data_IF_481488398415
#
_entry.id   IF_481488398415
#
_cell.length_a   1.000
_cell.length_b   1.000
_cell.length_c   1.000
_cell.angle_alpha   90.00
_cell.angle_beta   90.00
_cell.angle_gamma   90.00
#
_symmetry.space_group_name_H-M   'P 1'
#
loop_
_entity.id
_entity.type
_entity.pdbx_description
1 polymer ?
#
# COMPACT_ATOMS: atom_id res chain seq x y z
N UNK A 1 -8.41 28.09 33.19
CA UNK A 1 -8.94 27.90 32.00
C UNK A 1 -8.56 28.55 30.55
N UNK A 2 -7.06 28.01 30.07
CA UNK A 2 -6.89 28.13 28.79
C UNK A 2 -5.50 27.66 28.46
N UNK A 3 -5.05 26.31 28.37
CA UNK A 3 -4.68 26.01 27.30
C UNK A 3 -3.26 26.22 26.66
N UNK A 4 -2.87 25.38 27.50
CA UNK A 4 -1.08 24.69 26.92
C UNK A 4 -0.80 23.35 25.80
N UNK A 5 -1.13 23.19 25.09
CA UNK A 5 -1.20 22.88 23.74
C UNK A 5 -0.27 22.80 22.53
N UNK A 6 1.60 23.31 22.83
CA UNK A 6 2.65 23.66 21.71
C UNK A 6 2.75 22.02 21.17
N UNK A 7 2.11 22.13 19.92
CA UNK A 7 2.28 20.98 18.98
C UNK A 7 3.92 20.89 18.92
N UNK A 8 4.28 19.39 19.35
CA UNK A 8 5.66 19.18 19.40
C UNK A 8 5.24 17.69 18.22
N UNK A 9 4.94 17.89 16.95
CA UNK A 9 5.21 16.83 16.10
C UNK A 9 7.08 17.03 15.57
N UNK A 10 7.40 15.92 15.28
CA UNK A 10 8.98 15.89 14.89
C UNK A 10 8.69 16.45 13.50
N UNK A 11 9.16 17.01 12.67
CA UNK A 11 9.33 17.47 11.48
C UNK A 11 9.01 16.02 10.44
N UNK A 12 8.12 15.66 9.53
CA UNK A 12 7.99 14.66 8.70
C UNK A 12 9.21 14.15 7.72
N UNK A 13 9.83 13.53 8.33
CA UNK A 13 10.80 12.93 6.99
C UNK A 13 10.22 13.11 5.89
N UNK A 14 10.26 13.69 4.46
CA UNK A 14 9.72 14.36 3.57
C UNK A 14 10.12 13.12 2.63
N UNK A 15 9.51 11.60 2.44
CA UNK A 15 9.90 10.98 1.45
C UNK A 15 9.53 11.96 0.32
N UNK A 16 10.20 12.92 -0.35
CA UNK A 16 9.88 13.25 -1.90
C UNK A 16 10.62 13.07 -3.04
N UNK A 17 9.72 12.58 -4.06
CA UNK A 17 10.42 12.46 -4.81
C UNK A 17 11.66 13.14 -5.45
N UNK A 18 12.37 12.30 -5.58
CA UNK A 18 13.81 12.44 -6.26
C UNK A 18 13.57 13.64 -7.74
N UNK A 19 13.87 14.46 -7.93
CA UNK A 19 13.95 15.25 -9.26
C UNK A 19 13.96 14.62 -10.28
N UNK A 20 13.56 14.65 -10.82
CA UNK A 20 14.03 14.62 -12.72
C UNK A 20 15.10 15.12 -12.91
N UNK A 21 16.33 14.43 -13.41
CA UNK A 21 17.50 14.77 -14.19
C UNK A 21 17.49 15.60 -15.51
N UNK A 22 18.27 16.68 -15.63
CA UNK A 22 18.70 17.36 -16.73
C UNK A 22 18.31 17.25 -18.11
N UNK A 23 17.67 17.81 -18.86
CA UNK A 23 17.74 17.93 -20.25
C UNK A 23 18.83 17.84 -20.69
N UNK A 24 19.21 16.88 -21.62
CA UNK A 24 20.21 16.94 -22.37
C UNK A 24 20.43 17.57 -23.94
N UNK A 25 20.70 18.66 -24.33
CA UNK A 25 20.74 19.70 -25.53
C UNK A 25 21.73 18.88 -26.73
N UNK A 26 21.13 17.72 -27.08
CA UNK A 26 21.53 17.69 -28.31
C UNK A 26 22.27 18.59 -29.53
N UNK A 27 22.98 19.25 -30.26
CA UNK A 27 23.10 19.88 -31.61
C UNK A 27 23.09 18.83 -32.32
N UNK A 28 22.69 18.97 -33.61
CA UNK A 28 22.22 18.12 -35.12
C UNK A 28 23.42 18.25 -35.70
N UNK A 29 23.61 17.29 -36.33
CA UNK A 29 24.68 17.00 -37.84
C UNK A 29 23.88 16.48 -38.85
N UNK A 30 23.99 17.52 -40.03
CA UNK A 30 23.31 17.32 -41.35
C UNK A 30 24.05 15.48 -41.64
N UNK A 31 23.29 15.09 -42.22
CA UNK A 31 23.63 13.97 -43.44
C UNK A 31 22.33 12.87 -43.64
N UNK A 32 21.45 12.66 -44.85
CA UNK A 32 20.64 11.72 -45.24
C UNK A 32 21.02 10.57 -45.67
N UNK A 33 21.06 9.54 -44.57
CA UNK A 33 21.15 7.90 -44.47
C UNK A 33 19.64 7.75 -44.08
N UNK A 34 18.84 7.05 -44.58
CA UNK A 34 17.69 6.36 -44.05
C UNK A 34 18.31 4.63 -43.76
N UNK A 35 17.97 4.70 -42.32
CA UNK A 35 18.90 3.95 -41.04
C UNK A 35 16.93 3.20 -40.66
N UNK A 36 16.91 2.43 -40.79
CA UNK A 36 15.62 2.17 -40.03
C UNK A 36 15.91 2.15 -38.44
N UNK A 37 14.77 2.98 -37.89
CA UNK A 37 14.90 3.42 -36.57
C UNK A 37 13.74 1.81 -36.47
N UNK A 38 14.71 0.74 -36.18
CA UNK A 38 13.87 0.00 -34.66
C UNK A 38 14.00 0.86 -33.51
N UNK A 39 12.61 1.14 -33.19
CA UNK A 39 12.00 1.40 -32.04
C UNK A 39 12.11 0.27 -30.83
N UNK A 40 13.31 0.06 -30.55
CA UNK A 40 14.13 -0.44 -28.90
C UNK A 40 13.41 0.48 -28.48
N UNK A 41 11.91 -0.34 -27.91
CA UNK A 41 11.21 0.28 -26.56
C UNK A 41 12.41 -0.33 -25.24
N UNK A 42 12.69 0.76 -24.78
CA UNK A 42 13.58 0.83 -23.67
C UNK A 42 12.35 0.85 -22.68
N UNK A 43 12.29 -0.94 -22.41
CA UNK A 43 11.96 -1.06 -20.97
C UNK A 43 12.07 -0.97 -19.81
N UNK A 44 12.07 0.14 -19.50
CA UNK A 44 12.18 0.66 -17.94
C UNK A 44 11.81 -0.20 -17.06
N UNK A 45 13.36 -0.46 -15.64
CA UNK A 45 13.01 -1.57 -15.24
C UNK A 45 11.64 -1.17 -14.46
N UNK A 46 10.94 -2.63 -14.19
CA UNK A 46 9.71 -2.40 -13.33
C UNK A 46 9.68 -1.28 -12.15
N UNK A 47 9.20 -0.58 -11.32
CA UNK A 47 9.01 0.09 -10.50
C UNK A 47 8.92 -1.18 -9.13
N UNK A 48 8.19 -1.76 -9.56
CA UNK A 48 7.69 -2.65 -7.91
C UNK A 48 9.05 -3.51 -7.69
N UNK A 49 9.16 -4.24 -6.51
CA UNK A 49 10.30 -4.88 -6.00
C UNK A 49 9.42 -5.59 -5.15
N UNK A 50 9.89 -6.88 -4.83
CA UNK A 50 9.34 -8.04 -4.00
C UNK A 50 9.77 -8.01 -2.74
N UNK A 51 8.76 -8.20 -2.07
CA UNK A 51 9.15 -8.09 -0.46
C UNK A 51 9.18 -9.53 0.21
N UNK A 52 10.85 -9.36 0.33
CA UNK A 52 11.07 -10.75 0.96
C UNK A 52 10.90 -10.56 2.43
N UNK A 53 9.87 -11.68 2.98
CA UNK A 53 9.17 -11.87 4.57
C UNK A 53 10.71 -11.31 5.76
N UNK A 54 11.66 -12.16 4.99
CA UNK A 54 12.82 -12.41 6.30
C UNK A 54 13.65 -10.65 6.14
N UNK A 55 13.80 -10.18 4.73
CA UNK A 55 14.46 -9.18 5.01
C UNK A 55 13.92 -7.86 5.13
N UNK A 56 12.28 -8.19 5.01
CA UNK A 56 11.81 -6.40 5.73
C UNK A 56 11.05 -6.89 7.23
N UNK A 57 11.38 -7.96 7.89
CA UNK A 57 10.67 -9.04 8.92
C UNK A 57 9.10 -8.71 9.33
N UNK A 58 8.76 -9.10 7.84
CA UNK A 58 7.04 -9.13 8.11
C UNK A 58 6.58 -10.41 7.96
N UNK A 59 5.00 -10.64 8.47
CA UNK A 59 4.68 -11.86 7.86
C UNK A 59 3.74 -11.69 6.22
N UNK A 60 3.56 -12.66 5.57
CA UNK A 60 2.49 -12.21 4.58
C UNK A 60 1.51 -13.31 4.22
N UNK A 61 0.35 -13.18 3.88
CA UNK A 61 -0.45 -13.86 3.53
C UNK A 61 -1.50 -12.85 2.67
N UNK A 62 -0.60 -13.37 1.46
CA UNK A 62 -2.29 -12.69 0.14
C UNK A 62 -3.17 -13.43 -0.15
N UNK A 63 -4.26 -12.62 0.74
CA UNK A 63 -5.50 -13.04 1.06
C UNK A 63 -6.36 -13.71 -0.41
N UNK A 64 -6.03 -12.36 -1.39
CA UNK A 64 -6.51 -12.90 -2.70
C UNK A 64 -5.99 -14.01 -3.87
N UNK A 65 -4.50 -14.30 -3.02
CA UNK A 65 -4.41 -15.97 -3.72
C UNK A 65 -4.82 -17.09 -2.99
N UNK A 66 -6.21 -16.71 -2.07
CA UNK A 66 -6.89 -18.05 -1.63
C UNK A 66 -8.37 -17.48 -2.06
N UNK A 67 -9.61 -18.63 -1.29
CA UNK A 67 -11.14 -18.18 -1.40
C UNK A 67 -11.46 -17.54 -0.67
N UNK A 68 -10.49 -17.46 0.57
CA UNK A 68 -10.91 -16.86 1.49
C UNK A 68 -10.99 -15.54 2.17
N UNK A 69 -11.72 -14.50 0.65
CA UNK A 69 -11.48 -13.23 0.78
C UNK A 69 -13.21 -12.90 0.01
N UNK A 70 -13.57 -11.60 -0.18
CA UNK A 70 -14.52 -11.03 -0.08
C UNK A 70 -15.27 -11.57 -1.63
N UNK A 71 -14.58 -12.24 -2.74
CA UNK A 71 -15.00 -12.66 -3.70
C UNK A 71 -15.22 -13.92 -3.84
N UNK A 72 -14.91 -15.25 -2.61
CA UNK A 72 -15.30 -16.62 -2.42
C UNK A 72 -14.30 -17.42 -2.96
N UNK A 73 -13.85 -16.87 -4.53
CA UNK A 73 -12.81 -17.48 -4.89
C UNK A 73 -11.26 -16.92 -5.25
N UNK A 74 -10.59 -17.78 -5.72
CA UNK A 74 -8.87 -16.94 -6.07
C UNK A 74 -8.84 -16.26 -6.96
N UNK A 75 -8.62 -14.90 -6.85
CA UNK A 75 -8.09 -14.12 -8.02
C UNK A 75 -6.97 -13.82 -8.20
N UNK A 76 -5.93 -13.78 -7.17
CA UNK A 76 -4.23 -13.94 -7.90
C UNK A 76 -3.78 -15.48 -8.02
N UNK A 77 -3.02 -15.28 -9.17
CA UNK A 77 -2.50 -16.58 -9.57
C UNK A 77 -1.07 -16.96 -8.66
N UNK A 78 -0.70 -16.29 -8.36
CA UNK A 78 0.84 -16.37 -6.62
C UNK A 78 0.31 -15.72 -5.78
N UNK A 79 0.99 -15.98 -5.01
CA UNK A 79 2.02 -15.19 -4.01
C UNK A 79 2.51 -14.24 -2.87
N UNK A 80 2.73 -13.73 -4.55
CA UNK A 80 3.91 -12.72 -4.37
C UNK A 80 3.74 -11.26 -3.80
N UNK A 81 4.32 -10.83 -2.69
CA UNK A 81 3.99 -9.42 -2.44
C UNK A 81 4.98 -8.71 -3.03
N UNK A 82 4.36 -7.77 -3.92
CA UNK A 82 4.98 -6.50 -4.97
C UNK A 82 4.68 -5.21 -4.14
N UNK A 83 5.99 -4.43 -3.88
CA UNK A 83 5.57 -2.66 -3.73
C UNK A 83 6.23 -1.72 -4.74
N UNK A 84 6.03 -0.59 -4.85
CA UNK A 84 6.57 0.28 -5.56
C UNK A 84 7.86 0.42 -4.56
N UNK A 85 8.39 0.94 -5.33
CA UNK A 85 10.25 0.66 -4.33
C UNK A 85 10.18 2.17 -3.03
N UNK A 86 9.14 3.38 -3.24
CA UNK A 86 9.30 3.95 -2.52
C UNK A 86 7.96 3.65 -0.84
N UNK A 87 6.78 2.48 -1.69
CA UNK A 87 6.21 1.83 -0.75
C UNK A 87 6.89 1.25 0.54
N UNK A 88 7.87 0.49 -0.31
CA UNK A 88 8.88 -0.29 0.05
C UNK A 88 9.28 0.14 1.07
N UNK A 89 10.26 1.52 1.14
CA UNK A 89 11.21 1.92 2.14
C UNK A 89 9.79 2.72 2.97
N UNK A 90 8.86 3.13 2.74
CA UNK A 90 8.29 2.85 4.01
C UNK A 90 7.57 2.01 4.99
N UNK A 91 7.55 0.66 4.09
CA UNK A 91 6.88 -0.32 4.84
C UNK A 91 8.11 -0.84 5.66
N UNK A 92 9.29 -0.89 5.15
CA UNK A 92 10.86 -1.19 6.05
C UNK A 92 11.12 -0.46 7.18
N UNK A 93 10.63 0.97 7.39
CA UNK A 93 10.52 2.04 8.24
C UNK A 93 9.10 1.67 9.31
N UNK A 94 7.58 0.86 8.44
CA UNK A 94 7.00 0.78 9.79
C UNK A 94 7.14 -0.77 10.46
N UNK A 95 7.84 -1.35 9.56
CA UNK A 95 8.29 -2.43 10.21
C UNK A 95 9.09 -2.51 11.33
N UNK A 96 9.90 -1.58 11.28
CA UNK A 96 11.26 -1.61 12.46
C UNK A 96 10.23 -0.55 13.60
N UNK A 97 9.38 0.56 13.20
CA UNK A 97 8.56 1.19 14.20
C UNK A 97 7.71 0.03 15.02
N UNK A 98 7.02 -0.86 14.49
CA UNK A 98 6.48 -1.75 14.64
C UNK A 98 7.48 -3.01 15.67
N UNK A 99 7.91 -3.16 15.11
CA UNK A 99 9.46 -4.47 16.24
C UNK A 99 9.35 -3.18 17.50
N UNK A 100 9.94 -1.87 17.33
CA UNK A 100 10.24 -1.13 18.07
C UNK A 100 9.26 -1.32 19.70
N UNK A 101 7.86 -1.22 19.39
CA UNK A 101 6.40 -1.30 20.24
C UNK A 101 6.75 -2.68 20.49
N UNK A 102 6.98 -3.53 19.95
CA UNK A 102 7.14 -5.07 20.26
C UNK A 102 6.24 -5.81 19.38
N UNK A 103 5.88 -5.42 18.15
CA UNK A 103 4.87 -6.28 17.14
C UNK A 103 5.79 -6.71 15.56
N UNK A 104 4.98 -7.37 15.54
CA UNK A 104 5.31 -7.75 13.60
C UNK A 104 4.32 -7.48 12.72
N UNK A 105 4.63 -6.72 11.40
CA UNK A 105 3.71 -6.61 10.41
C UNK A 105 3.04 -8.06 10.09
N UNK A 106 1.73 -8.07 9.72
CA UNK A 106 1.37 -8.82 8.67
C UNK A 106 0.56 -8.41 7.66
N UNK A 107 1.17 -8.62 6.22
CA UNK A 107 0.49 -8.08 4.90
C UNK A 107 -0.56 -9.03 4.60
N UNK A 108 -1.95 -8.57 4.02
CA UNK A 108 -2.84 -9.40 3.41
C UNK A 108 -2.96 -8.90 1.76
N UNK A 109 -2.44 -7.86 1.06
CA UNK A 109 -2.19 -7.17 0.17
C UNK A 109 -1.27 -6.20 -0.17
N UNK A 110 -1.26 -6.38 -1.76
CA UNK A 110 -0.20 -5.26 -1.85
C UNK A 110 -0.25 -4.66 -3.09
N UNK A 111 0.74 -4.73 -4.30
CA UNK A 111 0.32 -4.70 -5.62
C UNK A 111 -1.07 -5.43 -5.93
N UNK A 112 -1.49 -5.35 -6.90
CA UNK A 112 -2.88 -5.35 -7.16
C UNK A 112 -3.29 -5.33 -8.59
N UNK A 113 -2.76 -6.47 -9.62
CA UNK A 113 -2.94 -6.21 -11.39
C UNK A 113 -4.41 -5.69 -11.28
N UNK A 114 -4.61 -4.77 -12.42
CA UNK A 114 -5.75 -4.14 -12.49
C UNK A 114 -6.67 -5.47 -12.78
N UNK A 115 -6.76 -6.27 -13.58
CA UNK A 115 -7.11 -7.34 -13.82
C UNK A 115 -7.90 -7.86 -12.57
N UNK A 116 -6.85 -8.08 -11.75
CA UNK A 116 -7.65 -8.76 -10.18
C UNK A 116 -8.73 -7.32 -9.66
N UNK A 117 -8.52 -5.92 -10.08
CA UNK A 117 -9.32 -5.29 -9.35
C UNK A 117 -10.80 -5.19 -10.18
N UNK A 118 -10.81 -5.58 -10.89
CA UNK A 118 -12.16 -5.40 -12.07
C UNK A 118 -12.53 -7.02 -11.70
N UNK A 119 -12.53 -7.51 -11.08
CA UNK A 119 -12.67 -9.68 -10.20
C UNK A 119 -13.35 -8.68 -8.86
N UNK A 120 -12.83 -7.93 -8.33
CA UNK A 120 -12.90 -7.52 -6.85
C UNK A 120 -14.34 -6.88 -6.94
N UNK A 121 -14.43 -6.11 -8.45
CA UNK A 121 -15.38 -5.15 -8.68
C UNK A 121 -16.61 -5.94 -9.02
N UNK A 122 -16.02 -6.71 -9.64
CA UNK A 122 -17.79 -7.96 -10.39
C UNK A 122 -18.02 -8.48 -8.91
N UNK A 123 -17.43 -8.93 -7.57
CA UNK A 123 -18.00 -9.16 -6.77
C UNK A 123 -18.63 -8.30 -6.13
N UNK A 124 -18.07 -7.37 -5.74
CA UNK A 124 -18.64 -6.13 -4.84
C UNK A 124 -18.73 -4.73 -5.52
N UNK A 125 -19.56 -4.25 -6.63
CA UNK A 125 -19.56 -2.98 -7.12
C UNK A 125 -20.20 -2.08 -6.34
N UNK A 126 -19.42 -1.85 -5.04
CA UNK A 126 -19.57 -0.33 -4.54
C UNK A 126 -18.77 0.46 -4.54
N UNK A 127 -18.31 1.49 -5.26
CA UNK A 127 -17.25 2.13 -4.59
C UNK A 127 -16.96 3.42 -3.56
N UNK A 128 -17.55 3.09 -2.44
CA UNK A 128 -17.37 3.12 -0.98
C UNK A 128 -15.87 2.14 0.02
N UNK A 129 -16.00 0.93 -0.77
CA UNK A 129 -14.58 -0.24 -0.68
C UNK A 129 -14.11 -0.75 -1.77
N UNK A 130 -14.90 -0.60 -2.74
CA UNK A 130 -14.06 -1.07 -3.86
C UNK A 130 -13.86 0.06 -5.06
N UNK A 131 -13.04 0.54 -5.09
CA UNK A 131 -12.31 1.56 -6.45
C UNK A 131 -12.96 1.65 -7.47
N UNK A 132 -13.75 2.22 -8.06
CA UNK A 132 -13.95 1.42 -9.83
C UNK A 132 -12.59 1.48 -10.36
N UNK A 133 -12.85 0.26 -10.90
CA UNK A 133 -11.48 0.15 -11.38
C UNK A 133 -11.18 0.64 -12.83
N UNK A 134 -12.32 1.57 -13.24
CA UNK A 134 -11.96 2.62 -14.67
C UNK A 134 -10.63 3.55 -14.09
N UNK A 135 -11.07 3.93 -12.60
CA UNK A 135 -9.90 5.08 -12.10
C UNK A 135 -8.82 4.75 -11.76
N UNK A 136 -8.78 3.26 -11.63
CA UNK A 136 -7.16 2.41 -11.08
C UNK A 136 -6.96 2.85 -9.64
N UNK A 137 -6.76 1.54 -9.03
CA UNK A 137 -6.67 1.17 -7.76
C UNK A 137 -5.38 1.93 -7.30
N UNK A 138 -5.31 2.01 -6.25
CA UNK A 138 -3.64 2.59 -5.58
C UNK A 138 -3.13 1.22 -4.92
N UNK A 139 -3.76 0.35 -4.84
CA UNK A 139 -3.10 -1.17 -5.08
C UNK A 139 -2.34 -1.53 -6.67
N UNK A 140 -3.16 -0.89 -7.35
CA UNK A 140 -2.61 -1.60 -8.95
C UNK A 140 -1.39 -0.46 -9.35
N UNK A 141 -1.10 0.87 -8.20
CA UNK A 141 -0.41 1.70 -8.88
C UNK A 141 1.18 0.75 -7.32
N UNK A 142 0.80 0.20 -7.14
CA UNK A 142 1.83 -0.62 -5.47
C UNK A 142 2.17 0.28 -4.67
N UNK A 143 1.03 1.29 -4.49
CA UNK A 143 1.60 2.72 -3.24
C UNK A 143 0.78 2.08 -1.94
N UNK A 144 -0.14 1.11 -2.26
CA UNK A 144 -1.06 0.92 -1.15
C UNK A 144 -0.78 -0.70 -0.47
N UNK A 145 -1.41 -0.82 0.34
CA UNK A 145 -0.71 -2.16 1.52
C UNK A 145 -1.73 -2.09 2.18
N UNK A 146 -2.31 -3.80 2.55
CA UNK A 146 -3.09 -4.03 3.27
C UNK A 146 -2.44 -4.75 4.24
N UNK A 147 -2.92 -4.05 5.74
CA UNK A 147 -2.18 -4.97 6.72
C UNK A 147 -2.65 -4.60 8.01
N UNK A 148 -2.14 -6.12 9.25
CA UNK A 148 -1.92 -5.76 10.32
C UNK A 148 -1.00 -6.12 11.43
N UNK A 149 -1.15 -6.08 12.75
CA UNK A 149 -0.36 -6.21 13.61
C UNK A 149 -0.48 -7.35 14.13
N UNK A 150 1.23 -8.34 14.70
CA UNK A 150 0.75 -9.24 15.23
C UNK A 150 2.09 -9.07 16.60
N UNK A 151 1.21 -9.54 17.46
CA UNK A 151 1.75 -9.54 18.77
C UNK A 151 2.99 -10.80 19.13
N UNK A 152 4.03 -10.73 20.32
CA UNK A 152 4.82 -11.31 20.49
C UNK A 152 4.71 -13.26 20.91
N UNK A 153 3.40 -13.39 20.64
CA UNK A 153 3.10 -14.81 20.53
C UNK A 153 2.92 -15.54 18.76
N UNK A 154 2.52 -14.26 18.36
CA UNK A 154 2.73 -14.85 16.40
C UNK A 154 0.63 -14.65 16.26
N UNK A 155 0.01 -14.22 17.16
CA UNK A 155 -1.31 -13.61 17.07
C UNK A 155 -1.57 -12.24 16.40
N UNK A 156 -2.42 -12.39 15.23
CA UNK A 156 -2.98 -10.58 14.66
C UNK A 156 -3.68 -10.44 15.68
N UNK A 157 -3.49 -9.28 16.13
CA UNK A 157 -4.42 -8.24 16.81
C UNK A 157 -5.60 -8.28 16.41
N UNK A 158 -6.31 -8.11 17.49
CA UNK A 158 -8.12 -7.96 17.04
C UNK A 158 -8.77 -6.34 16.93
N UNK A 159 -8.84 -6.27 15.64
CA UNK A 159 -8.95 -5.05 15.28
C UNK A 159 -10.97 -5.00 14.97
N UNK A 160 -11.38 -5.41 15.67
CA UNK A 160 -13.32 -5.74 15.35
C UNK A 160 -13.89 -6.52 14.36
N UNK A 161 -13.26 -6.31 13.01
CA UNK A 161 -13.88 -6.58 12.20
C UNK A 161 -12.30 -8.28 11.34
N UNK A 162 -13.23 -8.55 10.54
CA UNK A 162 -11.91 -9.36 10.01
C UNK A 162 -11.36 -8.13 8.36
N UNK A 163 -10.66 -8.56 8.14
CA UNK A 163 -10.13 -7.81 6.75
C UNK A 163 -11.05 -8.65 5.64
N UNK A 164 -11.37 -7.38 4.78
CA UNK A 164 -12.51 -7.63 3.74
C UNK A 164 -13.96 -7.48 4.42
N UNK A 165 -14.02 -6.98 5.48
CA UNK A 165 -15.23 -6.71 6.07
C UNK A 165 -16.01 -5.58 5.66
N UNK A 166 -16.64 -5.48 4.63
CA UNK A 166 -17.11 -4.06 3.82
C UNK A 166 -18.22 -3.03 4.42
N UNK A 167 -17.91 -3.11 5.92
CA UNK A 167 -19.06 -2.70 6.69
C UNK A 167 -18.70 -1.55 7.63
N UNK A 168 -19.23 -0.74 8.11
CA UNK A 168 -19.35 0.84 8.71
C UNK A 168 -17.74 0.26 10.01
N UNK A 169 -18.25 -0.90 10.59
CA UNK A 169 -17.47 -1.56 11.75
C UNK A 169 -15.85 -1.47 11.47
N UNK A 170 -16.09 -1.40 10.42
CA UNK A 170 -14.49 -1.74 9.69
C UNK A 170 -13.59 -0.60 9.12
N UNK A 171 -14.41 0.59 9.81
CA UNK A 171 -13.81 1.92 9.07
C UNK A 171 -12.88 2.69 10.13
N UNK A 172 -12.06 3.13 9.47
CA UNK A 172 -10.70 3.77 10.86
C UNK A 172 -11.31 4.24 12.07
N UNK A 173 -11.97 5.10 12.20
CA UNK A 173 -12.59 5.06 13.97
C UNK A 173 -13.67 5.10 14.27
N UNK A 174 -14.63 4.29 13.61
CA UNK A 174 -15.65 3.63 14.07
C UNK A 174 -15.82 3.81 15.72
N UNK A 175 -16.41 4.23 16.27
CA UNK A 175 -16.84 4.58 17.75
C UNK A 175 -17.40 3.52 18.55
N UNK A 176 -17.93 2.45 18.10
CA UNK A 176 -18.58 1.72 19.14
C UNK A 176 -18.00 0.49 19.16
N UNK A 177 -15.88 0.17 18.84
CA UNK A 177 -15.66 -0.82 19.17
C UNK A 177 -15.41 -1.32 21.06
N UNK A 178 -14.94 -2.07 21.35
CA UNK A 178 -14.29 -2.20 22.17
C UNK A 178 -13.04 -1.14 22.81
N UNK A 179 -12.67 -0.82 23.50
CA UNK A 179 -11.37 -0.08 23.80
C UNK A 179 -9.84 -0.32 23.42
N UNK A 180 -9.92 -1.68 23.75
CA UNK A 180 -9.03 -2.70 23.06
C UNK A 180 -8.67 -2.53 21.50
N UNK A 181 -9.92 -3.09 20.91
CA UNK A 181 -10.04 -2.88 19.46
C UNK A 181 -9.50 -1.74 18.90
N UNK A 182 -10.01 -0.44 19.77
CA UNK A 182 -9.75 0.95 19.22
C UNK A 182 -8.17 1.39 19.52
N UNK A 183 -7.75 0.84 20.73
CA UNK A 183 -6.17 0.81 20.92
C UNK A 183 -5.14 0.39 19.51
N UNK A 184 -6.02 -0.99 19.23
CA UNK A 184 -4.95 -1.56 18.56
C UNK A 184 -4.95 -1.18 16.72
N UNK A 185 -5.97 -0.16 16.64
CA UNK A 185 -6.09 0.40 15.42
C UNK A 185 -5.37 1.01 15.64
N UNK A 186 -5.23 2.22 16.35
CA UNK A 186 -4.77 3.22 17.28
C UNK A 186 -3.16 3.23 16.85
N UNK A 187 -2.78 1.85 17.61
CA UNK A 187 -1.41 1.67 17.75
C UNK A 187 -1.21 1.31 15.97
N UNK A 188 -1.63 0.60 15.38
CA UNK A 188 -1.45 0.30 13.94
C UNK A 188 -1.29 1.78 13.30
N UNK A 189 -2.33 2.68 13.27
CA UNK A 189 -2.25 3.65 12.27
C UNK A 189 -1.11 4.76 12.83
N UNK A 190 -0.76 5.01 14.46
CA UNK A 190 0.54 5.13 14.72
C UNK A 190 1.51 4.75 13.64
N UNK A 191 1.84 3.69 13.79
CA UNK A 191 3.12 3.02 13.10
C UNK A 191 3.03 3.47 11.73
N UNK A 192 1.98 3.18 10.76
CA UNK A 192 1.40 3.42 9.30
C UNK A 192 1.84 4.78 9.03
N UNK A 193 1.59 5.65 10.13
CA UNK A 193 1.33 7.07 9.79
C UNK A 193 2.79 7.75 10.41
N UNK A 194 3.90 7.21 11.15
CA UNK A 194 4.86 7.22 11.30
C UNK A 194 6.11 7.06 10.47
N UNK A 195 5.22 5.99 9.73
CA UNK A 195 6.03 5.73 8.39
C UNK A 195 6.34 6.27 7.22
N UNK A 196 5.12 6.52 6.75
CA UNK A 196 4.89 7.96 5.81
C UNK A 196 3.57 7.38 4.97
N UNK A 197 3.25 6.59 5.39
CA UNK A 197 1.20 6.42 4.92
C UNK A 197 0.40 6.77 5.19
N UNK A 198 -0.75 7.08 4.55
CA UNK A 198 -2.08 7.74 4.89
C UNK A 198 -2.99 6.55 5.37
N UNK A 199 -4.19 6.79 6.14
CA UNK A 199 -4.62 5.45 6.55
C UNK A 199 -5.99 6.35 5.11
N UNK A 200 -7.35 5.53 4.93
CA UNK A 200 -8.36 5.86 4.03
C UNK A 200 -9.29 5.65 5.27
N UNK A 201 -11.04 6.69 4.85
CA UNK A 201 -11.65 6.60 6.04
C UNK A 201 -12.64 5.02 6.59
N UNK A 202 -12.60 4.29 5.04
CA UNK A 202 -13.80 3.10 5.36
C UNK A 202 -13.19 1.92 5.74
N UNK A 203 -11.41 1.33 5.82
CA UNK A 203 -10.82 0.70 6.41
C UNK A 203 -9.64 0.47 6.75
N UNK A 204 -9.77 0.04 8.29
CA UNK A 204 -8.99 -0.36 9.18
C UNK A 204 -7.44 -0.73 8.83
N UNK A 205 -6.93 -1.34 7.81
CA UNK A 205 -6.19 -2.14 7.49
C UNK A 205 -5.78 -1.41 6.43
N UNK A 206 -6.32 -0.37 5.39
CA UNK A 206 -6.13 -0.27 4.36
C UNK A 206 -4.86 0.92 4.37
N UNK A 207 -3.49 1.12 3.57
CA UNK A 207 -2.77 2.19 3.92
C UNK A 207 -1.90 2.36 2.44
N UNK A 208 -1.62 3.68 2.86
CA UNK A 208 -1.47 4.26 0.88
C UNK A 208 -0.28 5.13 1.27
N UNK A 209 0.41 5.62 0.01
CA UNK A 209 1.62 6.68 0.15
C UNK A 209 0.57 7.86 -0.22
N UNK A 210 1.18 8.93 0.52
CA UNK A 210 0.60 10.46 -0.21
C UNK A 210 0.33 10.81 -1.81
N UNK A 211 -0.77 11.23 -1.82
CA UNK A 211 -0.72 11.42 -3.72
C UNK A 211 -0.39 10.24 -4.36
N UNK A 212 -0.93 9.07 -4.12
CA UNK A 212 -1.06 8.14 -4.53
C UNK A 212 -1.66 7.86 -6.19
N UNK A 213 -2.53 8.79 -6.47
CA UNK A 213 -2.88 9.26 -8.01
C UNK A 213 -1.78 9.69 -8.67
N UNK A 214 -0.67 10.14 -7.95
CA UNK A 214 0.23 10.67 -9.28
C UNK A 214 1.29 9.32 -9.39
N UNK A 215 0.84 8.31 -9.29
CA UNK A 215 1.85 6.91 -9.75
C UNK A 215 1.38 6.68 -10.64
N UNK A 216 1.76 6.15 -12.26
CA UNK A 216 1.35 5.51 -12.90
C UNK A 216 0.08 4.08 -12.55
N UNK A 217 -0.42 3.55 -13.39
CA UNK A 217 -0.64 2.06 -13.02
C UNK A 217 0.43 1.51 -14.00
N UNK A 218 0.50 0.45 -13.16
CA UNK A 218 1.33 -0.40 -13.33
C UNK A 218 0.75 -1.68 -14.10
N UNK A 219 1.10 -2.50 -14.94
CA UNK A 219 0.56 -3.33 -15.70
C UNK A 219 1.54 -4.77 -16.17
N UNK A 220 1.95 -5.40 -14.65
CA UNK A 220 2.79 -6.01 -14.68
C UNK A 220 1.64 -7.84 -13.97
#
# INVERSE_FOLDING_TARGET
MASIWTNVWPRTVNCKKPSASSKVKCSAPTDVTRSECVNQSVTSPSPLIEIDARQFQVQINMIYATADNLAGKVIYPTTRCLLHRDAAACLRKASELARLAGYSLLIYDAYRPPAAQFLLWEALPNGDYVRDPHLGSHHSRGVAVDLTLVDGDGVALDMGTGFDTMEEPSHQFYPHLPVQVQRNRLLLLGVMLGAGFQPIASEWWHYELPNADDYPLIHE
#
